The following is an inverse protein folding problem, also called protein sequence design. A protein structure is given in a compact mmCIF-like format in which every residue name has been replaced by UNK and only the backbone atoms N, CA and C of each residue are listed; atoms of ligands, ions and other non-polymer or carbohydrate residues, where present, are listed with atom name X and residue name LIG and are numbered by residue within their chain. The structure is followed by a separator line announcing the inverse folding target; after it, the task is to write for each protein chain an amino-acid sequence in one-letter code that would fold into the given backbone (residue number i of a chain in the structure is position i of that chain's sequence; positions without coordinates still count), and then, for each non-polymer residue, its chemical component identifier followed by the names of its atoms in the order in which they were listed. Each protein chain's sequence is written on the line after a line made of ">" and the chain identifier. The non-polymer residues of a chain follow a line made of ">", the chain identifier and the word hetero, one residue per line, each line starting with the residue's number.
data_IF_687049926652
#
_entry.id   IF_687049926652
#
_cell.length_a   1.000
_cell.length_b   1.000
_cell.length_c   1.000
_cell.angle_alpha   90.00
_cell.angle_beta   90.00
_cell.angle_gamma   90.00
#
_symmetry.space_group_name_H-M   'P 1'
#
loop_
_entity.id
_entity.type
_entity.pdbx_description
1 polymer ?
#
# COMPACT_ATOMS: atom_id res chain seq x y z
N UNK A 1 -12.32 -46.74 -10.51
CA UNK A 1 -11.22 -45.95 -10.91
C UNK A 1 -11.89 -44.72 -11.38
N UNK A 2 -11.56 -43.78 -10.31
CA UNK A 2 -12.22 -42.60 -10.45
C UNK A 2 -11.16 -41.40 -9.97
N UNK A 3 -9.70 -41.70 -10.00
CA UNK A 3 -8.16 -40.76 -9.86
C UNK A 3 -8.38 -39.45 -9.95
N UNK A 4 -9.26 -38.93 -10.89
CA UNK A 4 -9.18 -37.97 -11.03
C UNK A 4 -9.75 -36.34 -10.85
N UNK A 5 -9.79 -36.54 -9.71
CA UNK A 5 -10.69 -35.35 -8.99
C UNK A 5 -9.77 -35.26 -7.85
N UNK A 6 -8.69 -35.45 -7.13
CA UNK A 6 -7.39 -35.65 -6.39
C UNK A 6 -6.95 -33.96 -6.90
N UNK A 7 -6.55 -34.71 -8.09
CA UNK A 7 -5.26 -34.08 -9.20
C UNK A 7 -5.86 -32.18 -9.17
N UNK A 8 -7.22 -31.98 -9.81
CA UNK A 8 -7.68 -30.91 -9.69
C UNK A 8 -7.37 -29.68 -8.97
N UNK A 9 -7.59 -30.08 -7.33
CA UNK A 9 -7.17 -29.39 -6.15
C UNK A 9 -5.45 -29.22 -5.56
N UNK A 10 -4.52 -29.75 -6.62
CA UNK A 10 -3.41 -30.08 -6.01
C UNK A 10 -2.73 -28.96 -7.24
N UNK A 11 -3.14 -29.31 -8.59
CA UNK A 11 -2.65 -28.07 -9.44
C UNK A 11 -3.17 -26.70 -8.92
N UNK A 12 -4.69 -26.43 -8.58
CA UNK A 12 -4.69 -25.22 -7.95
C UNK A 12 -4.33 -24.74 -7.12
N UNK A 13 -3.76 -25.55 -6.17
CA UNK A 13 -3.24 -25.62 -4.86
C UNK A 13 -1.30 -25.12 -5.09
N UNK A 14 -0.77 -25.69 -6.18
CA UNK A 14 0.52 -24.98 -6.56
C UNK A 14 0.29 -23.96 -7.50
N UNK A 15 -0.97 -23.72 -8.48
CA UNK A 15 -1.34 -22.38 -9.20
C UNK A 15 -1.05 -20.96 -8.26
N UNK A 16 -2.32 -21.31 -7.01
CA UNK A 16 -2.51 -20.47 -5.70
C UNK A 16 -1.19 -19.77 -5.28
N UNK A 17 -0.39 -21.21 -4.70
CA UNK A 17 0.86 -20.99 -4.41
C UNK A 17 1.86 -20.36 -5.01
N UNK A 18 2.07 -20.60 -6.66
CA UNK A 18 3.07 -19.68 -7.34
C UNK A 18 2.47 -18.75 -7.29
N UNK A 19 1.35 -18.00 -7.83
CA UNK A 19 0.84 -16.82 -7.63
C UNK A 19 0.95 -16.31 -6.23
N UNK A 20 1.39 -16.68 -5.03
CA UNK A 20 1.28 -16.06 -4.01
C UNK A 20 3.18 -16.02 -3.67
N UNK A 21 3.92 -17.01 -4.22
CA UNK A 21 5.61 -16.54 -3.96
C UNK A 21 5.95 -15.94 -5.43
N UNK A 22 5.17 -15.18 -6.37
CA UNK A 22 5.32 -14.11 -7.60
C UNK A 22 4.59 -13.11 -6.77
N UNK A 23 3.56 -13.02 -5.81
CA UNK A 23 3.17 -11.65 -5.16
C UNK A 23 4.42 -11.83 -4.58
N UNK A 24 5.40 -12.22 -3.31
CA UNK A 24 5.47 -12.09 -2.69
C UNK A 24 7.03 -11.00 -2.84
N UNK A 25 7.62 -11.83 -3.99
CA UNK A 25 8.91 -11.26 -4.84
C UNK A 25 8.45 -9.73 -5.23
N UNK A 26 7.33 -9.64 -5.49
CA UNK A 26 7.37 -8.38 -6.28
C UNK A 26 6.90 -7.27 -5.06
N UNK A 27 6.27 -7.96 -3.68
CA UNK A 27 6.07 -7.16 -2.48
C UNK A 27 7.61 -6.73 -1.96
N UNK A 28 8.83 -8.04 -2.22
CA UNK A 28 9.78 -7.90 -1.51
C UNK A 28 10.91 -6.60 -2.70
N UNK A 29 10.25 -6.36 -3.55
CA UNK A 29 11.01 -5.43 -4.65
C UNK A 29 10.34 -4.59 -4.58
N UNK A 30 9.42 -3.89 -4.60
CA UNK A 30 8.74 -2.78 -4.01
C UNK A 30 8.92 -2.41 -2.69
N UNK A 31 8.97 -3.29 -1.67
CA UNK A 31 9.90 -2.63 -0.10
C UNK A 31 11.29 -1.89 -0.79
N UNK A 32 11.75 -2.73 -1.72
CA UNK A 32 13.83 -2.60 -1.61
C UNK A 32 13.75 -1.16 -2.39
N UNK A 33 12.80 -1.03 -3.73
CA UNK A 33 12.65 0.20 -4.44
C UNK A 33 12.28 1.66 -3.10
N UNK A 34 10.91 1.21 -2.49
CA UNK A 34 10.58 2.10 -1.71
C UNK A 34 11.73 2.33 -0.46
N UNK A 35 12.24 1.64 -0.08
CA UNK A 35 13.46 2.19 0.66
C UNK A 35 14.67 2.91 0.65
N UNK A 36 14.91 2.70 -1.29
CA UNK A 36 15.86 3.15 -1.78
C UNK A 36 15.58 4.23 -1.78
N UNK A 37 14.14 5.09 -2.21
CA UNK A 37 13.66 6.31 -1.96
C UNK A 37 13.94 7.09 -0.96
N UNK A 38 13.30 6.33 -0.12
CA UNK A 38 13.52 6.17 1.62
C UNK A 38 14.76 7.57 1.92
N UNK A 39 15.94 6.30 1.16
CA UNK A 39 17.41 6.53 1.44
C UNK A 39 17.97 8.20 0.29
N UNK A 40 17.19 8.45 -0.40
CA UNK A 40 17.43 9.39 -1.37
C UNK A 40 16.96 10.39 -0.80
N UNK A 41 15.92 10.81 0.07
CA UNK A 41 15.28 11.94 0.06
C UNK A 41 16.35 12.57 1.55
N UNK A 42 15.64 13.74 1.38
CA UNK A 42 16.72 14.81 2.36
C UNK A 42 15.55 14.68 3.62
N UNK A 43 16.47 15.07 4.35
CA UNK A 43 15.79 15.32 5.92
C UNK A 43 14.27 16.16 6.34
N UNK A 44 14.50 17.24 5.05
CA UNK A 44 13.15 18.10 5.23
C UNK A 44 12.17 17.30 4.31
N UNK A 45 12.34 16.75 3.69
CA UNK A 45 11.44 15.59 2.23
C UNK A 45 10.95 14.42 3.40
N UNK A 46 11.59 13.98 3.74
CA UNK A 46 11.01 13.33 4.74
C UNK A 46 10.38 13.33 5.77
N UNK A 47 10.71 14.37 6.66
CA UNK A 47 9.91 15.34 7.82
C UNK A 47 8.39 15.86 7.24
N UNK A 48 8.48 16.37 6.07
CA UNK A 48 7.23 16.43 5.15
C UNK A 48 6.22 15.49 4.97
N UNK A 49 7.04 14.01 4.15
CA UNK A 49 6.00 13.10 3.54
C UNK A 49 5.70 12.52 5.10
N UNK A 50 6.43 12.27 6.12
CA UNK A 50 5.99 11.56 7.58
C UNK A 50 4.87 12.36 8.31
N UNK A 51 5.02 14.15 8.21
CA UNK A 51 4.36 14.21 8.64
C UNK A 51 2.76 14.20 8.21
N UNK A 52 2.86 14.31 6.21
CA UNK A 52 1.96 14.49 5.63
C UNK A 52 0.82 12.87 6.12
N UNK A 53 1.92 11.57 6.26
CA UNK A 53 1.58 9.96 6.76
C UNK A 53 0.78 10.36 7.96
N UNK A 54 1.37 11.14 8.82
CA UNK A 54 0.44 10.87 9.89
C UNK A 54 -0.98 11.73 10.28
N UNK A 55 -1.08 12.38 9.42
CA UNK A 55 -2.12 13.03 8.53
C UNK A 55 -3.22 11.98 8.18
N UNK A 56 -2.50 11.18 7.59
CA UNK A 56 -3.15 10.70 6.50
C UNK A 56 -4.04 9.57 7.45
N UNK A 57 -2.86 8.93 8.19
CA UNK A 57 -3.57 7.68 9.58
C UNK A 57 -4.12 8.30 10.12
N UNK A 58 -3.87 9.67 10.74
CA UNK A 58 -4.89 10.10 12.08
C UNK A 58 -6.92 10.59 11.08
N UNK A 59 -6.19 11.01 10.05
CA UNK A 59 -7.86 11.06 9.16
C UNK A 59 -8.38 9.55 9.22
N UNK A 60 -7.85 9.05 8.38
CA UNK A 60 -8.44 7.63 8.40
C UNK A 60 -8.90 6.78 9.78
N UNK A 61 -7.93 6.96 10.62
CA UNK A 61 -8.66 6.26 12.23
C UNK A 61 -9.58 6.94 12.38
N UNK A 62 -10.00 8.32 11.95
CA UNK A 62 -11.36 9.38 12.84
C UNK A 62 -11.98 8.80 11.73
N UNK A 63 -12.04 8.92 10.50
CA UNK A 63 -13.34 8.17 9.35
C UNK A 63 -13.51 6.46 9.60
N UNK A 64 -12.42 5.72 10.42
CA UNK A 64 -13.14 4.47 10.44
C UNK A 64 -13.66 4.66 11.65
N UNK A 65 -13.54 4.99 12.24
CA UNK A 65 -14.59 5.87 13.77
C UNK A 65 -15.97 6.48 13.73
N UNK A 66 -16.05 7.67 13.20
CA UNK A 66 -16.65 8.41 12.90
C UNK A 66 -17.78 7.81 11.54
N UNK A 67 -17.61 7.49 10.73
CA UNK A 67 -17.86 6.62 9.72
C UNK A 67 -17.74 7.55 8.15
N UNK A 68 -17.22 6.96 7.27
CA UNK A 68 -17.12 7.75 5.88
C UNK A 68 -17.84 8.84 5.22
N UNK A 69 -19.13 8.99 5.81
CA UNK A 69 -19.88 10.32 5.88
C UNK A 69 -20.00 11.17 6.78
N UNK A 70 -19.17 11.44 7.30
CA UNK A 70 -18.25 12.20 8.38
C UNK A 70 -17.20 13.83 7.91
N UNK A 71 -16.94 14.80 8.79
CA UNK A 71 -16.12 15.36 8.21
C UNK A 71 -14.11 14.46 8.16
N UNK A 72 -14.16 13.96 8.87
CA UNK A 72 -12.96 12.99 8.56
C UNK A 72 -12.52 12.51 7.68
N UNK A 73 -13.63 11.97 6.58
CA UNK A 73 -13.83 11.28 4.64
C UNK A 73 -12.86 13.28 4.25
N UNK A 74 -13.62 13.63 3.95
CA UNK A 74 -12.76 14.85 3.53
C UNK A 74 -11.81 15.14 4.19
N UNK A 75 -11.47 15.63 5.71
CA UNK A 75 -10.05 15.42 6.30
C UNK A 75 -9.08 14.60 5.43
N UNK A 76 -9.52 12.91 5.52
CA UNK A 76 -8.68 12.14 4.50
C UNK A 76 -8.31 12.15 3.10
N UNK A 77 -9.57 12.42 2.06
CA UNK A 77 -9.14 12.45 0.99
C UNK A 77 -8.33 13.96 1.18
N UNK A 78 -8.39 15.15 1.42
CA UNK A 78 -7.22 16.23 1.72
C UNK A 78 -5.67 15.93 1.92
N UNK A 79 -5.72 14.77 3.11
CA UNK A 79 -4.67 14.33 3.68
C UNK A 79 -3.93 13.53 2.50
N UNK A 80 -4.39 12.73 2.05
CA UNK A 80 -4.43 11.79 0.65
C UNK A 80 -3.53 12.55 -0.22
N UNK A 81 -4.25 13.73 -1.13
CA UNK A 81 -4.13 14.46 -1.56
C UNK A 81 -2.55 15.11 -1.62
N UNK A 82 -2.60 15.73 -0.29
CA UNK A 82 -1.31 16.39 0.03
C UNK A 82 -0.08 15.53 0.13
N UNK A 83 0.13 14.37 0.66
CA UNK A 83 0.81 13.29 0.59
C UNK A 83 1.05 13.25 -1.02
N UNK A 84 0.12 12.62 -1.75
CA UNK A 84 0.18 12.38 -3.13
C UNK A 84 1.67 13.31 -3.90
N UNK A 85 0.57 14.33 -3.93
CA UNK A 85 1.29 15.60 -4.51
C UNK A 85 3.05 16.03 -3.70
N UNK A 86 3.26 15.58 -2.69
CA UNK A 86 4.87 15.78 -2.02
C UNK A 86 5.39 14.71 -2.30
N UNK A 87 4.68 13.38 -2.78
CA UNK A 87 5.05 12.04 -3.45
C UNK A 87 5.46 12.08 -4.77
N UNK A 88 4.98 13.22 -5.81
CA UNK A 88 4.78 12.80 -6.82
C UNK A 88 5.87 12.57 -7.84
N UNK A 89 6.88 13.31 -7.04
CA UNK A 89 8.14 12.91 -7.23
C UNK A 89 8.73 11.21 -7.41
N UNK A 90 7.82 10.43 -6.67
CA UNK A 90 8.47 8.98 -6.13
C UNK A 90 7.33 8.08 -6.51
N UNK A 91 6.87 8.01 -7.52
CA UNK A 91 5.71 6.65 -7.93
C UNK A 91 5.75 5.27 -6.74
N UNK A 92 6.70 5.47 -6.55
CA UNK A 92 7.01 4.23 -5.41
C UNK A 92 6.58 4.56 -4.27
N UNK A 93 6.02 5.56 -3.69
CA UNK A 93 5.65 5.64 -2.36
C UNK A 93 4.21 6.11 -2.58
N UNK A 94 3.89 6.14 -3.73
CA UNK A 94 2.22 6.71 -3.94
C UNK A 94 1.49 5.32 -3.46
N UNK A 95 1.61 4.21 -3.89
CA UNK A 95 1.63 2.53 -3.57
C UNK A 95 0.74 2.45 -2.82
N UNK A 96 -0.82 1.96 -2.97
CA UNK A 96 -1.51 1.94 -1.86
C UNK A 96 -2.77 3.19 -1.26
N UNK A 97 -2.29 4.46 -1.97
CA UNK A 97 -3.02 5.67 -1.69
C UNK A 97 -4.26 5.82 -3.28
N UNK A 98 -4.51 4.67 -4.02
CA UNK A 98 -5.34 4.83 -4.94
C UNK A 98 -6.64 4.14 -4.91
#
# INVERSE_FOLDING_TARGET
>A
MDDYDYNDKYYEYLEAKRESEEMDELVAQRDAERNKVLDTLTKEERAILDDLNEKVISTFKAMVKDGPESDASVAYDKACAAYKKAAEKWPVLMDGYD
#
